data_IF_318679271679
#
_entry.id   IF_318679271679
#
_cell.length_a   1.000
_cell.length_b   1.000
_cell.length_c   1.000
_cell.angle_alpha   90.00
_cell.angle_beta   90.00
_cell.angle_gamma   90.00
#
_symmetry.space_group_name_H-M   'P 1'
#
loop_
_entity.id
_entity.type
_entity.pdbx_description
1 polymer ?
#
# COMPACT_ATOMS: atom_id res chain seq x y z
N UNK A 1 -18.77 -6.05 -3.38
CA UNK A 1 -17.76 -4.78 -3.25
C UNK A 1 -17.67 -4.64 -5.01
N UNK A 2 -17.49 -2.85 -4.44
CA UNK A 2 -17.48 -1.94 -5.94
C UNK A 2 -16.45 -1.30 -5.95
N UNK A 3 -15.32 -1.47 -6.92
CA UNK A 3 -14.35 -0.56 -6.69
C UNK A 3 -14.70 1.07 -7.17
N UNK A 4 -14.08 2.08 -7.25
CA UNK A 4 -14.70 3.32 -7.60
C UNK A 4 -13.97 3.75 -8.80
N UNK A 5 -14.54 4.43 -9.98
CA UNK A 5 -14.30 4.22 -11.18
C UNK A 5 -12.89 4.96 -11.42
N UNK A 6 -12.16 5.58 -11.00
CA UNK A 6 -10.82 5.97 -10.34
C UNK A 6 -10.65 5.62 -9.53
N UNK A 7 -9.03 4.77 -9.60
CA UNK A 7 -8.22 4.16 -8.74
C UNK A 7 -7.21 4.85 -8.01
N UNK A 8 -6.86 5.40 -6.97
CA UNK A 8 -5.95 5.69 -6.27
C UNK A 8 -4.46 5.43 -6.46
N UNK A 9 -3.75 5.65 -6.99
CA UNK A 9 -2.39 4.78 -7.44
C UNK A 9 -1.38 5.99 -6.21
N UNK A 10 -0.70 4.87 -5.06
CA UNK A 10 -0.27 5.34 -3.90
C UNK A 10 1.53 5.20 -4.19
N UNK A 11 1.89 4.68 -5.46
CA UNK A 11 3.14 4.39 -5.95
C UNK A 11 4.44 5.72 -5.45
N UNK A 12 3.77 7.23 -5.97
CA UNK A 12 4.60 8.54 -5.32
C UNK A 12 4.09 9.10 -4.30
N UNK A 13 4.00 7.90 -3.06
CA UNK A 13 3.51 8.59 -2.02
C UNK A 13 4.29 8.74 -1.15
N UNK A 14 5.26 7.78 -1.33
CA UNK A 14 6.16 8.01 -0.04
C UNK A 14 7.65 7.92 -0.40
N UNK A 15 8.91 7.27 -0.64
CA UNK A 15 10.53 7.75 -0.80
C UNK A 15 10.30 7.64 -2.33
N UNK A 16 9.85 6.93 -3.23
CA UNK A 16 10.10 6.76 -4.68
C UNK A 16 9.30 8.08 -5.49
N UNK A 17 8.45 9.46 -4.62
CA UNK A 17 8.14 10.25 -5.40
C UNK A 17 8.31 11.57 -4.15
N UNK A 18 6.80 11.84 -3.58
CA UNK A 18 6.91 13.18 -2.23
C UNK A 18 7.09 12.96 -1.65
N UNK A 19 7.00 11.84 -0.76
CA UNK A 19 8.25 11.32 0.48
C UNK A 19 7.05 12.28 0.98
N UNK A 20 5.50 11.90 1.40
CA UNK A 20 4.60 12.55 2.06
C UNK A 20 4.74 12.40 3.56
N UNK A 21 4.97 13.26 4.50
CA UNK A 21 4.03 12.69 5.91
C UNK A 21 3.02 12.06 6.31
N UNK A 22 3.04 11.60 7.67
CA UNK A 22 1.86 10.92 7.73
C UNK A 22 0.54 11.73 7.37
N UNK A 23 0.61 12.93 7.91
CA UNK A 23 -0.62 14.12 8.12
C UNK A 23 -0.85 14.54 6.78
N UNK A 24 0.35 14.54 5.34
CA UNK A 24 -0.45 14.64 4.44
C UNK A 24 -0.94 13.42 3.46
N UNK A 25 -0.25 12.43 4.19
CA UNK A 25 -1.55 11.18 3.50
C UNK A 25 -2.52 11.29 3.95
N UNK A 26 -2.92 11.65 5.26
CA UNK A 26 -4.15 11.36 5.72
C UNK A 26 -5.01 12.88 5.06
N UNK A 27 -4.56 13.73 5.07
CA UNK A 27 -5.23 14.78 4.16
C UNK A 27 -5.60 14.14 2.53
N UNK A 28 -4.67 13.49 1.76
CA UNK A 28 -4.72 13.04 0.24
C UNK A 28 -5.74 11.83 0.75
N UNK A 29 -6.29 11.22 1.71
CA UNK A 29 -6.82 10.10 1.63
C UNK A 29 -8.30 10.76 2.06
N UNK A 30 -8.62 11.91 2.81
CA UNK A 30 -9.79 12.91 3.12
C UNK A 30 -10.19 13.11 1.84
N UNK A 31 -9.26 14.00 0.86
CA UNK A 31 -9.39 14.68 -0.27
C UNK A 31 -10.33 13.47 -1.53
N UNK A 32 -9.58 12.10 -1.36
CA UNK A 32 -9.91 11.26 -2.16
C UNK A 32 -11.67 11.01 -1.97
N UNK A 33 -11.72 10.81 -0.40
CA UNK A 33 -13.34 10.07 -0.16
C UNK A 33 -14.22 11.25 0.08
N UNK A 34 -13.61 12.16 -0.44
CA UNK A 34 -14.56 13.71 -0.63
C UNK A 34 -14.68 13.76 -2.19
N UNK A 35 -14.12 13.17 -2.83
CA UNK A 35 -14.56 13.45 -4.61
C UNK A 35 -14.86 11.63 -4.60
N UNK A 36 -15.29 10.76 -3.72
CA UNK A 36 -15.80 9.38 -3.59
C UNK A 36 -15.16 8.37 -4.44
N UNK A 37 -13.62 8.47 -3.81
CA UNK A 37 -12.52 7.59 -4.46
C UNK A 37 -12.06 6.84 -3.50
N UNK A 38 -12.91 5.66 -3.78
CA UNK A 38 -12.37 4.77 -2.26
C UNK A 38 -11.58 3.42 -2.73
N UNK A 39 -10.92 3.46 -3.55
CA UNK A 39 -10.10 2.73 -4.25
C UNK A 39 -8.86 2.95 -4.12
N UNK A 40 -7.44 2.35 -3.05
CA UNK A 40 -6.24 2.80 -3.33
C UNK A 40 -5.52 1.65 -3.48
N UNK A 41 -4.56 1.97 -4.47
CA UNK A 41 -3.69 0.56 -5.25
C UNK A 41 -2.31 0.65 -4.84
N UNK A 42 -1.94 -0.11 -3.91
CA UNK A 42 -0.13 -0.45 -3.63
C UNK A 42 0.26 -1.46 -4.14
N UNK A 43 1.59 -1.34 -3.95
CA UNK A 43 2.53 -2.80 -3.65
C UNK A 43 3.29 -2.80 -2.74
N UNK A 44 3.70 -4.14 -2.68
CA UNK A 44 4.55 -4.76 -1.58
C UNK A 44 5.84 -3.58 -1.81
N UNK A 45 6.43 -3.66 -2.86
CA UNK A 45 7.95 -2.87 -3.24
C UNK A 45 7.84 -1.44 -3.27
N UNK A 46 6.69 -0.64 -3.27
CA UNK A 46 6.59 0.90 -3.09
C UNK A 46 7.48 1.37 -2.28
N UNK A 47 7.97 2.69 -2.61
CA UNK A 47 9.07 2.98 -2.12
C UNK A 47 9.99 1.86 -1.27
N UNK A 48 10.62 1.06 -1.94
CA UNK A 48 11.46 0.12 -1.28
C UNK A 48 11.11 -0.63 -0.10
N UNK A 49 9.77 -0.70 -0.02
CA UNK A 49 8.89 -1.69 0.40
C UNK A 49 8.66 -0.97 2.34
N UNK A 50 8.27 0.25 1.53
CA UNK A 50 8.38 1.49 3.20
C UNK A 50 7.11 1.80 3.07
N UNK A 51 6.04 2.13 1.73
CA UNK A 51 4.80 2.91 1.23
C UNK A 51 3.67 2.10 1.98
N UNK A 52 3.50 1.16 2.04
CA UNK A 52 2.05 0.69 2.34
C UNK A 52 2.27 0.59 3.92
N UNK A 53 2.97 0.73 4.55
CA UNK A 53 3.56 1.16 5.98
C UNK A 53 3.24 2.20 6.31
N UNK A 54 3.58 3.16 5.42
CA UNK A 54 3.56 4.61 5.32
C UNK A 54 2.13 5.16 5.04
N UNK A 55 1.17 4.46 4.53
CA UNK A 55 -0.35 4.29 4.39
C UNK A 55 -1.28 3.77 5.80
N UNK A 56 -0.69 2.94 5.65
CA UNK A 56 -1.47 1.83 6.93
C UNK A 56 -1.36 2.68 8.66
N UNK A 57 -0.17 3.69 8.41
CA UNK A 57 0.39 4.07 10.01
C UNK A 57 -0.90 5.52 9.62
N UNK A 58 -0.95 6.05 8.51
CA UNK A 58 -1.56 7.35 8.28
C UNK A 58 -3.27 7.18 8.61
N UNK A 59 -3.82 6.05 7.63
CA UNK A 59 -5.10 5.20 7.68
C UNK A 59 -5.77 4.75 8.85
N UNK A 60 -5.03 4.25 9.80
CA UNK A 60 -5.26 3.90 11.33
C UNK A 60 -5.37 5.02 12.07
N UNK A 61 -5.15 5.38 11.88
CA UNK A 61 -5.29 7.04 12.63
C UNK A 61 -6.40 7.93 12.71
N UNK A 62 -6.90 7.37 11.39
CA UNK A 62 -8.11 8.05 10.81
C UNK A 62 -10.14 7.50 11.21
N UNK A 63 -10.48 8.05 11.71
CA UNK A 63 -12.30 7.94 12.02
C UNK A 63 -12.87 7.16 10.50
N UNK A 64 -12.54 6.04 9.69
CA UNK A 64 -12.74 5.58 8.71
C UNK A 64 -13.07 3.82 8.87
N UNK A 65 -13.56 3.86 8.24
CA UNK A 65 -14.39 2.30 8.33
C UNK A 65 -13.57 1.31 7.64
N UNK A 66 -12.94 0.22 7.40
CA UNK A 66 -12.26 -0.34 6.74
C UNK A 66 -13.36 -1.11 5.55
N UNK A 67 -14.13 -1.33 5.80
CA UNK A 67 -15.53 -1.12 5.43
C UNK A 67 -15.76 -0.40 4.06
N UNK A 68 -15.33 0.48 3.82
CA UNK A 68 -15.96 1.96 3.24
C UNK A 68 -15.14 1.91 2.32
N UNK A 69 -13.33 1.89 2.38
CA UNK A 69 -12.76 1.91 1.52
C UNK A 69 -12.17 0.38 0.75
N UNK A 70 -11.48 0.47 -0.86
CA UNK A 70 -10.90 -0.92 -0.90
C UNK A 70 -9.07 -0.83 -0.89
N UNK A 71 -8.51 -1.69 -0.81
CA UNK A 71 -7.19 -1.94 -0.70
C UNK A 71 -6.84 -3.24 -1.73
N UNK A 72 -6.03 -2.77 -2.52
CA UNK A 72 -5.32 -3.66 -3.75
C UNK A 72 -3.86 -3.59 -3.32
N UNK A 73 -3.38 -4.26 -3.80
CA UNK A 73 -1.81 -4.62 -3.46
C UNK A 73 -1.05 -5.80 -4.37
N UNK A 74 0.00 -5.71 -4.43
CA UNK A 74 0.49 -6.71 -5.57
C UNK A 74 2.11 -6.84 -5.09
N UNK A 75 2.38 -8.26 -5.04
CA UNK A 75 3.61 -9.03 -5.09
C UNK A 75 4.23 -9.67 -6.14
N UNK A 76 5.33 -10.38 -6.00
CA UNK A 76 6.10 -10.26 -7.06
C UNK A 76 7.44 -10.46 -7.50
N UNK A 77 7.65 -9.14 -7.74
CA UNK A 77 9.47 -8.85 -7.86
C UNK A 77 9.92 -8.59 -6.44
N UNK A 78 11.19 -9.29 -6.54
CA UNK A 78 12.12 -9.25 -5.69
C UNK A 78 13.40 -8.06 -6.41
N UNK A 79 13.00 -6.36 -5.00
CA UNK A 79 13.94 -5.17 -5.57
C UNK A 79 14.93 -5.07 -4.28
N UNK A 80 16.21 -4.90 -4.54
CA UNK A 80 17.32 -4.62 -4.54
C UNK A 80 17.36 -3.40 -3.84
N UNK A 81 17.53 -3.78 -2.62
CA UNK A 81 17.31 -1.99 -1.52
C UNK A 81 17.88 -2.39 -0.20
N UNK A 82 17.74 -1.07 0.60
CA UNK A 82 18.36 -1.34 2.30
C UNK A 82 17.57 -2.05 3.05
N UNK A 83 16.38 -2.29 2.62
CA UNK A 83 15.00 -3.03 3.80
C UNK A 83 15.21 -4.49 2.74
N UNK A 84 15.63 -4.81 2.18
CA UNK A 84 15.73 -6.36 1.71
C UNK A 84 16.90 -6.92 1.35
N UNK A 85 17.56 -8.30 1.77
CA UNK A 85 18.77 -9.02 0.99
C UNK A 85 18.74 -9.43 0.07
N UNK A 86 17.75 -9.15 -1.15
CA UNK A 86 17.73 -9.30 -2.44
C UNK A 86 19.39 -8.84 -3.18
N UNK A 87 19.79 -9.34 -3.96
CA UNK A 87 20.92 -9.20 -4.58
C UNK A 87 20.93 -8.43 -5.73
N UNK A 88 20.10 -8.85 -6.72
CA UNK A 88 19.15 -8.33 -8.15
C UNK A 88 17.73 -8.48 -8.09
N UNK A 89 17.80 -7.72 -9.24
CA UNK A 89 16.02 -7.87 -9.62
C UNK A 89 15.26 -8.97 -9.82
N UNK A 90 14.16 -9.13 -9.11
CA UNK A 90 14.13 -10.68 -9.73
C UNK A 90 12.48 -11.27 -9.88
N UNK A 91 11.52 -11.83 -10.60
CA UNK A 91 10.55 -12.22 -10.20
C UNK A 91 10.17 -13.40 -9.34
N UNK A 92 9.47 -13.91 -7.82
CA UNK A 92 9.37 -14.68 -7.38
C UNK A 92 7.92 -14.66 -7.00
N UNK A 93 7.59 -15.74 -8.05
CA UNK A 93 6.05 -16.25 -7.74
C UNK A 93 6.06 -17.66 -7.20
N UNK A 94 6.84 -17.90 -6.20
CA UNK A 94 6.76 -19.27 -5.16
C UNK A 94 5.71 -18.68 -4.52
N UNK A 95 5.13 -20.17 -4.27
CA UNK A 95 3.74 -20.06 -2.99
C UNK A 95 4.53 -19.33 -1.61
N UNK A 96 5.56 -19.89 -0.65
CA UNK A 96 6.03 -19.55 -0.08
C UNK A 96 6.20 -17.73 -0.61
N UNK A 97 6.83 -17.26 -1.32
CA UNK A 97 6.79 -15.65 -1.45
C UNK A 97 5.72 -15.07 -1.57
N UNK A 98 4.89 -15.52 -2.55
CA UNK A 98 3.32 -14.67 -2.17
C UNK A 98 2.52 -14.94 -0.59
N UNK A 99 2.43 -15.89 -0.19
CA UNK A 99 2.19 -16.00 1.21
C UNK A 99 3.27 -14.83 2.05
N UNK A 100 4.44 -14.66 2.18
CA UNK A 100 5.05 -13.80 3.06
C UNK A 100 4.63 -12.65 2.58
N UNK A 101 4.71 -12.16 1.47
CA UNK A 101 4.48 -10.97 1.09
C UNK A 101 2.74 -10.45 1.20
N UNK A 102 2.05 -11.03 0.83
CA UNK A 102 0.68 -11.22 1.24
C UNK A 102 0.42 -10.40 3.00
N UNK A 103 0.91 -11.56 3.95
CA UNK A 103 1.22 -11.77 5.34
C UNK A 103 1.66 -9.57 5.99
N UNK A 104 3.09 -9.76 5.04
CA UNK A 104 3.50 -8.46 4.79
C UNK A 104 3.18 -7.10 4.87
N UNK A 105 1.92 -7.19 3.47
CA UNK A 105 1.56 -5.81 3.53
C UNK A 105 0.43 -6.00 4.30
N UNK A 106 -0.34 -7.10 4.90
CA UNK A 106 -1.70 -6.80 5.77
C UNK A 106 -1.42 -6.29 7.04
N UNK A 107 0.15 -6.37 7.23
CA UNK A 107 0.48 -5.99 8.77
C UNK A 107 0.71 -4.51 8.34
N UNK A 108 1.55 -3.90 7.46
CA UNK A 108 1.82 -3.11 6.97
C UNK A 108 0.60 -1.99 6.69
N UNK A 109 -0.32 -2.48 5.96
CA UNK A 109 -1.95 -1.64 6.13
C UNK A 109 -2.39 -1.91 7.01
N UNK A 110 -1.87 -2.70 7.81
CA UNK A 110 -2.84 -2.57 9.13
C UNK A 110 -4.21 -2.83 8.93
N UNK A 111 -4.62 -3.77 8.46
CA UNK A 111 -5.75 -4.60 7.89
C UNK A 111 -5.95 -6.32 7.71
N UNK A 112 -6.56 -7.04 8.14
CA UNK A 112 -7.14 -7.95 8.17
C UNK A 112 -7.38 -8.57 6.98
N UNK A 113 -7.69 -7.97 5.63
CA UNK A 113 -8.05 -8.21 4.41
C UNK A 113 -7.67 -7.63 3.49
N UNK A 114 -7.28 -7.99 2.28
CA UNK A 114 -7.25 -7.05 0.78
C UNK A 114 -8.11 -7.72 -0.09
N UNK A 115 -8.95 -6.37 -1.13
CA UNK A 115 -9.94 -6.11 -1.79
C UNK A 115 -9.71 -6.78 -3.48
#
# INVERSE_FOLDING_TARGET
MKFSPIIIGTMRWGIWGANHSIKNVQKLIETSLTEELTTFDHADLYGDYTTEKLFGDAFSEMKIKREDVQFISKCGIEMPCENRNFKIKSYNYSKEHILNSVQNSLENLKTDYLD
#
